data_IF_470376404244
#
_entry.id   IF_470376404244
#
_cell.length_a   1.000
_cell.length_b   1.000
_cell.length_c   1.000
_cell.angle_alpha   90.00
_cell.angle_beta   90.00
_cell.angle_gamma   90.00
#
_symmetry.space_group_name_H-M   'P 1'
#
loop_
_entity.id
_entity.type
_entity.pdbx_description
1 polymer ?
#
# COMPACT_ATOMS: atom_id res chain seq x y z
N UNK A 1 5.61 14.33 -14.29
CA UNK A 1 5.08 13.42 -13.85
C UNK A 1 4.21 12.72 -13.64
N UNK A 2 3.43 12.99 -12.55
CA UNK A 2 1.39 12.59 -12.26
C UNK A 2 0.49 12.38 -13.59
N UNK A 3 1.36 13.51 -14.93
CA UNK A 3 0.15 13.05 -16.18
C UNK A 3 0.00 11.71 -16.86
N UNK A 4 1.54 10.74 -16.41
CA UNK A 4 0.91 9.57 -17.05
C UNK A 4 0.18 8.68 -15.86
N UNK A 5 -0.19 8.78 -14.55
CA UNK A 5 -1.20 8.33 -13.72
C UNK A 5 -2.44 9.21 -13.82
N UNK A 6 -2.70 10.38 -14.59
CA UNK A 6 -4.06 10.73 -14.08
C UNK A 6 -5.22 10.08 -15.32
N UNK A 7 -4.72 9.67 -16.10
CA UNK A 7 -5.84 8.56 -17.13
C UNK A 7 -6.01 7.14 -16.76
N UNK A 8 -5.18 6.97 -15.88
CA UNK A 8 -5.53 5.21 -15.63
C UNK A 8 -5.74 5.40 -13.42
N UNK A 9 -6.78 4.00 -13.89
CA UNK A 9 -6.59 4.29 -12.11
C UNK A 9 -6.11 3.08 -11.53
N UNK A 10 -5.67 3.04 -10.35
CA UNK A 10 -4.51 2.70 -9.53
C UNK A 10 -4.58 2.37 -8.27
N UNK A 11 -3.90 1.15 -8.03
CA UNK A 11 -4.34 0.65 -6.47
C UNK A 11 -2.51 1.55 -5.97
N UNK A 12 -2.45 1.57 -5.21
CA UNK A 12 -0.98 2.34 -4.61
C UNK A 12 -1.02 1.29 -3.32
N UNK A 13 0.66 0.86 -3.31
CA UNK A 13 1.00 0.37 -2.30
C UNK A 13 2.34 0.40 -1.72
N UNK A 14 2.53 -0.03 -0.19
CA UNK A 14 3.03 0.61 0.90
C UNK A 14 4.17 -0.68 1.55
N UNK A 15 4.92 -1.42 0.90
CA UNK A 15 5.36 -2.89 0.77
C UNK A 15 6.63 -3.13 2.14
N UNK A 16 6.84 -1.61 2.14
CA UNK A 16 8.14 -1.38 3.02
C UNK A 16 7.52 -0.65 4.47
N UNK A 17 8.45 -1.03 5.26
CA UNK A 17 8.57 -0.06 6.40
C UNK A 17 10.36 0.04 6.81
N UNK A 18 11.05 1.03 8.05
CA UNK A 18 11.58 0.50 8.39
C UNK A 18 12.92 -0.29 8.78
N UNK A 19 13.75 0.25 8.76
CA UNK A 19 14.43 -1.08 8.99
C UNK A 19 14.89 -1.49 10.26
N UNK A 20 14.60 -0.75 11.25
CA UNK A 20 13.83 -0.64 12.67
C UNK A 20 13.04 -1.56 13.23
N UNK A 21 12.22 -1.69 11.82
CA UNK A 21 10.70 -1.85 12.52
C UNK A 21 10.38 -3.10 11.24
N UNK A 22 10.66 -4.01 11.41
CA UNK A 22 10.52 -5.74 10.20
C UNK A 22 9.39 -5.95 11.22
N UNK A 23 8.98 -5.92 11.96
CA UNK A 23 8.03 -7.12 12.34
C UNK A 23 6.41 -6.21 12.04
N UNK A 24 6.45 -4.87 11.45
CA UNK A 24 5.20 -4.46 10.34
C UNK A 24 5.85 -5.04 8.97
N UNK A 25 6.23 -5.33 8.70
CA UNK A 25 6.54 -5.76 7.73
C UNK A 25 5.67 -6.93 6.58
N UNK A 26 4.44 -7.31 6.01
CA UNK A 26 3.81 -8.31 5.81
C UNK A 26 4.83 -8.78 4.77
N UNK A 27 4.58 -10.22 4.87
CA UNK A 27 6.08 -11.01 3.91
C UNK A 27 4.88 -11.14 2.27
N UNK A 28 3.91 -11.28 2.23
CA UNK A 28 3.43 -11.69 0.81
C UNK A 28 2.69 -10.61 -0.41
N UNK A 29 3.47 -9.05 -0.25
CA UNK A 29 3.31 -8.55 -1.01
C UNK A 29 3.52 -8.90 -2.63
N UNK A 30 4.29 -9.51 -2.86
CA UNK A 30 5.15 -9.91 -4.73
C UNK A 30 3.28 -10.89 -4.96
N UNK A 31 3.25 -11.43 -3.85
CA UNK A 31 2.13 -12.74 -3.91
C UNK A 31 1.01 -11.97 -4.22
N UNK A 32 0.42 -10.90 -3.60
CA UNK A 32 -0.53 -9.66 -3.69
C UNK A 32 -0.52 -8.91 -4.99
N UNK A 33 0.36 -8.76 -5.30
CA UNK A 33 0.64 -7.75 -6.46
C UNK A 33 0.20 -9.21 -7.58
N UNK A 34 0.73 -9.97 -8.14
CA UNK A 34 0.39 -10.99 -8.67
C UNK A 34 -1.61 -11.23 -8.83
N UNK A 35 -1.40 -11.85 -7.87
CA UNK A 35 -3.04 -12.29 -7.79
C UNK A 35 -4.08 -10.83 -8.04
N UNK A 36 -3.95 -9.58 -7.70
CA UNK A 36 -4.31 -8.43 -7.61
C UNK A 36 -4.61 -8.20 -9.62
N UNK A 37 -3.14 -8.63 -10.07
CA UNK A 37 -2.99 -8.20 -11.48
C UNK A 37 -4.37 -9.45 -12.65
N UNK A 38 -3.88 -10.98 -11.90
CA UNK A 38 -4.70 -11.63 -12.59
C UNK A 38 -6.19 -11.41 -12.40
N UNK A 39 -6.73 -11.27 -10.71
CA UNK A 39 -8.33 -10.79 -10.46
C UNK A 39 -8.92 -10.12 -11.30
N UNK A 40 -8.40 -8.64 -11.59
CA UNK A 40 -9.20 -7.15 -11.91
C UNK A 40 -8.67 -7.09 -13.43
N UNK A 41 -7.51 -8.31 -13.94
CA UNK A 41 -7.49 -8.33 -15.40
C UNK A 41 -6.94 -7.16 -15.88
N UNK A 42 -5.62 -6.81 -15.26
CA UNK A 42 -5.19 -4.96 -15.50
C UNK A 42 -6.24 -4.48 -15.57
N UNK A 43 -7.26 -4.18 -14.82
CA UNK A 43 -8.37 -3.14 -14.87
C UNK A 43 -7.56 -1.75 -14.17
N UNK A 44 -6.79 -2.13 -12.72
CA UNK A 44 -6.11 -1.22 -12.03
C UNK A 44 -4.50 -1.40 -12.56
N UNK A 45 -3.88 -0.34 -12.52
CA UNK A 45 -1.84 -0.33 -12.43
C UNK A 45 -1.73 0.00 -10.98
N UNK A 46 -0.86 -1.57 -11.06
CA UNK A 46 -0.25 -1.71 -9.06
C UNK A 46 0.70 -0.68 -9.24
N UNK A 47 1.17 0.12 -8.30
CA UNK A 47 2.15 1.75 -8.44
C UNK A 47 2.50 0.99 -6.92
N UNK A 48 3.72 1.30 -6.62
CA UNK A 48 4.39 1.32 -5.79
C UNK A 48 5.44 2.55 -5.68
N UNK A 49 5.18 3.58 -4.53
CA UNK A 49 6.23 5.16 -4.49
C UNK A 49 7.31 4.57 -3.37
N UNK A 50 8.06 4.24 -3.52
CA UNK A 50 9.41 3.99 -2.41
C UNK A 50 9.91 5.02 -1.94
N UNK A 51 10.49 4.35 -0.59
CA UNK A 51 10.94 5.86 0.02
C UNK A 51 12.74 5.55 -0.38
N UNK A 52 13.57 6.28 0.32
CA UNK A 52 14.49 6.38 0.16
C UNK A 52 15.51 4.83 0.67
N UNK A 53 16.36 4.06 -0.25
CA UNK A 53 16.70 2.57 0.03
C UNK A 53 15.87 1.79 -0.12
N UNK A 54 14.71 1.93 -0.66
CA UNK A 54 13.90 0.70 -1.13
C UNK A 54 13.82 0.37 -2.66
N UNK A 55 14.29 1.37 -3.73
CA UNK A 55 13.70 1.34 -4.75
C UNK A 55 14.56 0.02 -5.10
N UNK A 56 15.65 -0.81 -4.93
CA UNK A 56 15.69 -2.19 -5.57
C UNK A 56 15.15 -3.16 -5.34
N UNK A 57 14.49 -3.07 -4.08
CA UNK A 57 13.31 -3.73 -3.34
C UNK A 57 11.74 -3.69 -4.21
N UNK A 58 12.00 -2.37 -4.61
CA UNK A 58 10.68 -2.61 -4.98
C UNK A 58 10.48 -3.04 -6.13
N UNK A 59 11.38 -2.38 -7.05
CA UNK A 59 11.99 -3.23 -8.43
C UNK A 59 11.56 -4.87 -8.27
N UNK A 60 11.83 -5.23 -7.47
CA UNK A 60 11.64 -6.93 -7.57
C UNK A 60 10.40 -7.05 -7.24
N UNK A 61 9.47 -6.42 -6.41
CA UNK A 61 7.91 -6.71 -6.57
C UNK A 61 7.03 -6.90 -7.68
N UNK A 62 7.72 -6.66 -9.01
CA UNK A 62 6.66 -6.88 -9.79
C UNK A 62 5.52 -5.76 -10.36
N UNK A 63 5.75 -4.43 -9.42
CA UNK A 63 4.70 -3.53 -9.66
C UNK A 63 5.65 -2.70 -10.67
N UNK A 64 4.61 -1.15 -10.76
CA UNK A 64 5.38 -0.34 -11.55
C UNK A 64 5.73 0.68 -10.24
N UNK A 65 7.01 1.00 -10.24
CA UNK A 65 7.60 1.88 -9.11
C UNK A 65 7.45 3.02 -9.90
N UNK A 66 7.45 4.07 -8.99
CA UNK A 66 7.00 5.40 -8.84
C UNK A 66 8.24 6.08 -8.82
N UNK A 67 9.20 6.63 -9.61
CA UNK A 67 10.19 7.99 -9.43
C UNK A 67 10.13 8.92 -9.97
N UNK A 68 11.02 10.08 -9.40
CA UNK A 68 11.36 11.51 -10.19
C UNK A 68 13.02 11.08 -10.32
N UNK A 69 13.37 11.20 -11.54
CA UNK A 69 14.68 10.97 -11.91
C UNK A 69 15.42 10.12 -11.11
N UNK A 70 14.82 8.85 -11.14
CA UNK A 70 15.48 7.80 -10.82
C UNK A 70 15.36 7.44 -9.07
N UNK A 71 15.24 8.71 -8.41
CA UNK A 71 15.06 9.33 -6.95
C UNK A 71 13.54 8.52 -6.42
N UNK A 72 13.35 8.62 -4.96
CA UNK A 72 11.71 8.58 -4.59
C UNK A 72 11.21 9.60 -4.56
N UNK A 73 9.96 9.78 -5.10
CA UNK A 73 9.31 11.21 -5.52
C UNK A 73 9.10 12.11 -4.10
N UNK A 74 9.22 13.58 -3.88
CA UNK A 74 9.11 14.00 -3.03
C UNK A 74 7.50 13.99 -2.01
N UNK A 75 7.46 14.49 -0.79
CA UNK A 75 6.38 15.03 0.24
C UNK A 75 4.95 15.12 -0.63
N UNK A 76 5.28 16.06 -1.56
CA UNK A 76 4.06 16.26 -2.45
C UNK A 76 3.28 15.81 -3.24
N UNK A 77 4.48 15.15 -4.15
CA UNK A 77 4.35 14.20 -5.68
C UNK A 77 3.66 13.17 -4.29
N UNK A 78 4.23 12.53 -3.51
CA UNK A 78 3.30 11.34 -2.64
C UNK A 78 2.33 11.67 -2.19
N UNK A 79 2.24 12.59 -2.37
CA UNK A 79 0.30 13.15 -1.36
C UNK A 79 -0.29 13.02 -2.22
N UNK A 80 -0.42 14.14 -3.17
CA UNK A 80 -1.03 13.90 -4.89
C UNK A 80 -1.11 12.01 -5.21
N UNK A 81 -0.22 11.51 -5.23
CA UNK A 81 -0.55 9.76 -5.89
C UNK A 81 -1.41 9.31 -4.32
N UNK A 82 -1.44 9.64 -2.88
CA UNK A 82 -2.17 9.25 -2.66
C UNK A 82 -3.85 9.46 -2.72
N UNK A 83 -3.88 11.00 -2.79
CA UNK A 83 -5.04 11.57 -2.87
C UNK A 83 -5.79 10.79 -4.25
N UNK A 84 -4.97 10.98 -5.44
CA UNK A 84 -5.50 10.02 -6.70
C UNK A 84 -5.70 8.38 -6.75
N UNK A 85 -5.17 8.05 -5.74
CA UNK A 85 -5.26 7.11 -5.80
C UNK A 85 -6.70 5.63 -5.88
N UNK A 86 -7.33 5.11 -6.28
CA UNK A 86 -8.08 4.48 -6.14
C UNK A 86 -8.60 3.29 -5.17
N UNK A 87 -6.87 2.56 -4.00
CA UNK A 87 -7.41 1.83 -3.38
C UNK A 87 -6.44 2.17 -2.75
N UNK A 88 -5.56 2.22 -1.17
CA UNK A 88 -4.18 2.05 -0.97
C UNK A 88 -4.15 0.86 -0.05
N UNK A 89 -2.83 0.47 -0.13
CA UNK A 89 -2.70 -0.84 0.89
C UNK A 89 -1.36 -0.34 1.48
N UNK A 90 -0.96 -0.83 2.71
CA UNK A 90 0.12 -0.30 3.19
C UNK A 90 0.48 -1.15 4.08
N UNK A 91 1.75 -1.63 5.46
CA UNK A 91 1.64 -1.70 6.20
C UNK A 91 1.85 -0.20 7.25
N UNK A 92 2.06 -0.19 8.43
CA UNK A 92 1.91 0.60 9.95
C UNK A 92 3.10 1.53 9.37
N UNK A 93 2.81 2.27 8.38
CA UNK A 93 4.08 3.57 8.13
C UNK A 93 3.19 4.56 7.74
N UNK A 94 4.38 5.84 7.63
CA UNK A 94 4.01 7.16 7.24
C UNK A 94 2.98 7.26 5.99
N UNK A 95 3.09 6.61 5.09
CA UNK A 95 2.07 6.66 3.88
C UNK A 95 0.74 6.31 4.18
N UNK A 96 1.01 5.16 5.23
CA UNK A 96 -0.50 4.95 5.76
C UNK A 96 -1.72 5.64 6.49
N UNK A 97 -0.51 6.34 7.61
CA UNK A 97 -1.65 7.50 7.65
C UNK A 97 -1.81 8.79 7.13
N UNK A 98 -1.51 9.23 6.06
CA UNK A 98 -1.70 9.85 5.10
C UNK A 98 -2.90 9.86 4.74
N UNK A 99 -2.77 8.25 3.75
CA UNK A 99 -3.48 8.25 3.46
C UNK A 99 -4.82 7.93 3.89
N UNK A 100 -5.01 7.76 5.28
CA UNK A 100 -5.91 7.40 6.30
C UNK A 100 -6.54 9.05 6.23
N UNK A 101 -5.51 10.29 6.40
CA UNK A 101 -6.28 11.30 6.74
C UNK A 101 -6.67 12.04 5.56
N UNK A 102 -5.89 11.57 4.44
CA UNK A 102 -7.27 12.16 3.19
C UNK A 102 -7.80 11.24 2.86
N UNK A 103 -8.88 10.64 3.66
CA UNK A 103 -9.84 9.67 3.74
C UNK A 103 -10.39 8.57 2.46
N UNK A 104 -9.08 8.03 2.30
CA UNK A 104 -8.41 6.63 0.90
C UNK A 104 -9.06 5.68 1.25
N UNK A 105 -10.22 4.80 0.26
CA UNK A 105 -10.35 3.81 0.31
C UNK A 105 -8.77 3.20 0.55
N UNK A 106 -8.89 2.37 1.54
CA UNK A 106 -7.82 1.80 1.65
C UNK A 106 -7.77 0.41 2.99
N UNK A 107 -6.58 -0.75 3.29
CA UNK A 107 -6.18 -1.10 4.08
C UNK A 107 -4.97 -1.17 4.59
N UNK A 108 -4.78 -1.00 5.66
CA UNK A 108 -3.35 -0.93 6.63
C UNK A 108 -3.28 -2.78 7.33
N UNK A 109 -2.24 -2.98 7.18
CA UNK A 109 -2.16 -4.44 7.70
C UNK A 109 -0.92 -4.35 9.19
N UNK A 110 -1.63 -4.66 10.34
CA UNK A 110 -1.20 -4.97 11.84
C UNK A 110 -1.08 -5.99 12.13
N UNK A 111 0.17 -6.06 12.75
CA UNK A 111 0.69 -7.34 13.87
C UNK A 111 -0.02 -6.51 15.06
N UNK A 112 1.21 -7.52 15.81
CA UNK A 112 0.85 -7.33 17.47
C UNK A 112 2.13 -6.11 17.96
N UNK A 113 2.40 -5.09 17.32
CA UNK A 113 3.65 -4.44 17.45
C UNK A 113 2.64 -3.15 18.03
N UNK A 114 1.50 -3.12 17.91
CA UNK A 114 0.62 -2.00 18.35
C UNK A 114 -0.74 -1.78 17.75
N UNK A 115 -1.53 -1.04 18.37
CA UNK A 115 -3.18 -1.21 17.37
C UNK A 115 -3.66 -0.28 16.91
N UNK A 116 -4.02 -0.30 16.14
CA UNK A 116 -5.04 0.68 14.94
C UNK A 116 -5.66 1.40 15.86
N UNK A 117 -6.40 1.04 16.93
CA UNK A 117 -7.36 1.88 17.76
C UNK A 117 -5.91 3.17 18.69
N UNK A 118 -4.68 2.70 19.27
CA UNK A 118 -3.93 3.22 19.73
C UNK A 118 -3.40 4.25 18.82
N UNK A 119 -2.96 4.19 17.42
CA UNK A 119 -2.43 5.12 16.46
C UNK A 119 -3.63 6.00 15.70
N UNK A 120 -4.80 5.52 15.76
CA UNK A 120 -6.15 6.23 15.12
C UNK A 120 -6.02 6.65 13.88
N UNK A 121 -5.64 5.35 13.27
CA UNK A 121 -5.49 5.26 11.49
C UNK A 121 -6.73 4.99 10.89
N UNK A 122 -7.90 4.39 11.89
CA UNK A 122 -9.01 3.71 11.12
C UNK A 122 -9.81 5.20 10.81
N UNK A 123 -10.47 5.24 9.82
CA UNK A 123 -11.85 5.71 9.80
C UNK A 123 -12.91 5.21 8.54
N UNK A 124 -13.72 5.72 8.38
CA UNK A 124 -15.03 5.05 7.44
C UNK A 124 -14.61 4.07 6.13
N UNK A 125 -13.39 4.98 5.32
CA UNK A 125 -12.89 4.56 4.29
C UNK A 125 -11.83 3.46 4.09
N UNK A 126 -10.87 3.63 5.17
CA UNK A 126 -8.97 3.36 5.64
C UNK A 126 -9.38 2.19 6.94
N UNK A 127 -9.35 1.15 6.59
CA UNK A 127 -9.43 0.22 7.50
C UNK A 127 -8.54 -0.55 7.85
N UNK A 128 -8.24 -1.27 8.79
CA UNK A 128 -7.24 -1.96 9.75
C UNK A 128 -7.64 -3.41 9.68
N UNK A 129 -6.76 -4.26 9.10
CA UNK A 129 -7.02 -6.14 9.04
C UNK A 129 -5.80 -6.00 9.88
N UNK A 130 -6.09 -6.66 10.83
CA UNK A 130 -5.27 -7.15 12.00
C UNK A 130 -5.23 -8.57 13.04
N UNK A 131 -3.63 -8.72 12.84
CA UNK A 131 -3.44 -10.27 13.02
C UNK A 131 -2.39 -10.53 14.47
N UNK A 132 -2.70 -11.18 15.33
CA UNK A 132 -1.52 -11.27 15.81
C UNK A 132 0.27 -11.61 15.48
N UNK A 133 0.27 -11.95 14.69
CA UNK A 133 0.97 -12.13 13.48
C UNK A 133 1.28 -12.36 11.87
N UNK A 134 1.65 -11.24 11.50
CA UNK A 134 1.44 -10.67 10.02
C UNK A 134 1.82 -11.90 9.42
N UNK A 135 2.77 -12.73 9.55
CA UNK A 135 2.91 -13.93 8.62
C UNK A 135 1.69 -15.08 8.96
N UNK A 136 0.96 -15.18 9.39
CA UNK A 136 -0.04 -15.86 9.19
C UNK A 136 -1.29 -14.93 8.78
N UNK A 137 -0.96 -14.20 8.51
CA UNK A 137 -2.27 -13.26 7.30
C UNK A 137 -1.55 -13.81 6.21
N UNK A 138 -3.00 -14.68 5.40
CA UNK A 138 -2.39 -15.22 3.94
C UNK A 138 -3.19 -14.16 3.10
N UNK A 139 -2.68 -14.55 2.07
CA UNK A 139 -2.70 -13.10 0.88
C UNK A 139 -4.35 -13.21 0.23
N UNK A 140 -5.39 -14.31 0.31
CA UNK A 140 -6.70 -14.49 -0.17
C UNK A 140 -7.01 -14.20 0.67
N UNK A 141 -7.12 -13.62 1.99
CA UNK A 141 -7.89 -13.09 3.27
C UNK A 141 -7.40 -11.53 2.40
N UNK A 142 -6.30 -10.32 2.34
CA UNK A 142 -6.44 -9.23 2.49
C UNK A 142 -6.86 -8.87 0.66
N UNK A 143 -6.47 -10.28 -0.48
CA UNK A 143 -7.44 -9.96 -1.81
C UNK A 143 -9.29 -9.62 -1.03
N UNK A 144 -9.31 -10.89 -0.46
CA UNK A 144 -10.81 -10.54 -0.34
C UNK A 144 -11.63 -9.13 0.24
N UNK A 145 -10.78 -8.98 1.68
CA UNK A 145 -10.97 -7.35 1.85
C UNK A 145 -11.14 -6.37 0.87
N UNK A 146 -9.89 -6.01 -0.26
CA UNK A 146 -9.80 -5.58 -1.19
C UNK A 146 -10.88 -5.53 -1.99
N UNK A 147 -11.16 -6.69 -2.90
CA UNK A 147 -12.11 -6.77 -3.69
C UNK A 147 -13.75 -6.15 -3.25
N UNK A 148 -14.06 -6.81 -1.71
CA UNK A 148 -15.00 -6.26 -0.66
C UNK A 148 -14.90 -4.58 -0.88
N UNK A 149 -14.01 -3.85 -0.62
CA UNK A 149 -14.04 -2.11 -0.55
C UNK A 149 -13.93 -1.36 -2.17
N UNK A 150 -13.23 -2.47 -2.85
CA UNK A 150 -13.18 -1.55 -4.59
C UNK A 150 -14.64 -2.04 -5.44
N UNK A 151 -15.65 -2.93 -5.03
CA UNK A 151 -16.85 -2.77 -5.41
C UNK A 151 -17.92 -2.68 -5.36
#
# INVERSE_FOLDING_TARGET
MLKQYSNSEYILIFPFCSKKHQNKKWPYFKELILKLKQDFKNKYSILIAPGPNELNAAIMLNAKVVTENENPVDIKTLISLIYKAKFVIANDTGPAHIASHLDKKGLVLFGNHTSAKKVSIENYNFKALTVKNLKDLNVNEVLREIKLKLN
#
